data_IF_422348122772
#
_entry.id   IF_422348122772
#
_cell.length_a   1.000
_cell.length_b   1.000
_cell.length_c   1.000
_cell.angle_alpha   90.00
_cell.angle_beta   90.00
_cell.angle_gamma   90.00
#
_symmetry.space_group_name_H-M   'P 1'
#
loop_
_entity.id
_entity.type
_entity.pdbx_description
1 polymer ?
#
# COMPACT_ATOMS: atom_id res chain seq x y z
N UNK A 1 9.56 15.14 16.37
CA UNK A 1 9.44 14.92 14.74
C UNK A 1 9.92 13.18 15.18
N UNK A 2 9.28 12.37 14.76
CA UNK A 2 9.39 10.96 15.08
C UNK A 2 10.10 10.34 14.21
N UNK A 3 11.77 10.09 13.92
CA UNK A 3 12.24 9.73 12.95
C UNK A 3 12.78 8.10 12.58
N UNK A 4 11.37 7.33 13.59
CA UNK A 4 11.13 6.27 13.15
C UNK A 4 10.54 5.66 12.01
N UNK A 5 11.30 4.31 11.39
CA UNK A 5 10.90 3.59 10.84
C UNK A 5 9.48 3.42 10.36
N UNK A 6 8.98 3.67 9.34
CA UNK A 6 7.14 3.09 9.42
C UNK A 6 7.33 1.94 8.25
N UNK A 7 6.91 0.48 9.37
CA UNK A 7 7.05 -0.31 7.82
C UNK A 7 4.94 -0.69 7.89
N UNK A 8 5.29 -0.81 6.38
CA UNK A 8 3.82 -1.47 6.07
C UNK A 8 4.23 -2.97 5.75
N UNK A 9 3.28 -3.54 5.62
CA UNK A 9 3.04 -5.02 5.73
C UNK A 9 2.21 -5.62 5.04
N UNK A 10 2.46 -5.74 3.75
CA UNK A 10 0.78 -6.33 3.19
C UNK A 10 1.16 -8.05 3.43
N UNK A 11 0.06 -8.21 3.63
CA UNK A 11 -0.45 -9.69 3.63
C UNK A 11 -1.78 -10.11 3.04
N UNK A 12 -1.89 -11.57 2.36
CA UNK A 12 -2.59 -12.34 2.30
C UNK A 12 -3.87 -12.66 3.03
N UNK A 13 -5.02 -12.48 2.34
CA UNK A 13 -6.13 -13.10 3.85
C UNK A 13 -6.51 -14.42 3.57
N UNK A 14 -5.87 -15.50 2.89
CA UNK A 14 -5.32 -16.65 3.35
C UNK A 14 -6.05 -17.44 4.45
N UNK A 15 -5.34 -18.19 5.60
CA UNK A 15 -6.64 -18.95 6.51
C UNK A 15 -6.46 -17.61 7.38
N UNK A 16 -7.68 -17.49 8.00
CA UNK A 16 -8.00 -16.38 8.97
C UNK A 16 -7.26 -16.96 10.43
N UNK A 17 -6.86 -17.84 10.79
CA UNK A 17 -6.33 -18.14 12.02
C UNK A 17 -4.93 -17.38 11.82
N UNK A 18 -4.42 -17.97 10.79
CA UNK A 18 -2.55 -17.29 10.16
C UNK A 18 -2.71 -15.95 10.60
N UNK A 19 -3.54 -15.15 10.00
CA UNK A 19 -4.10 -14.09 9.52
C UNK A 19 -4.05 -13.07 10.40
N UNK A 20 -4.87 -13.58 11.44
CA UNK A 20 -5.07 -13.22 13.17
C UNK A 20 -3.65 -12.99 13.54
N UNK A 21 -2.58 -14.50 13.77
CA UNK A 21 -1.66 -14.63 14.29
C UNK A 21 -0.26 -13.69 13.43
N UNK A 22 -0.34 -13.15 12.46
CA UNK A 22 0.40 -12.64 11.98
C UNK A 22 0.26 -10.84 12.25
N UNK A 23 -1.01 -10.69 12.35
CA UNK A 23 -1.21 -9.06 12.44
C UNK A 23 -1.12 -8.55 14.07
N UNK A 24 -0.85 -9.77 14.74
CA UNK A 24 -0.89 -9.46 15.72
C UNK A 24 0.47 -9.15 16.19
N UNK A 25 0.95 -10.46 15.88
CA UNK A 25 2.45 -10.39 16.30
C UNK A 25 3.11 -9.37 15.28
N UNK A 26 2.87 -9.20 13.90
CA UNK A 26 3.84 -8.03 13.42
C UNK A 26 3.63 -6.58 14.31
N UNK A 27 2.07 -6.35 14.40
CA UNK A 27 2.30 -5.04 15.02
C UNK A 27 2.66 -5.01 16.71
N UNK A 28 2.60 -5.66 17.21
CA UNK A 28 3.57 -6.13 18.73
C UNK A 28 4.97 -5.95 18.56
N UNK A 29 5.60 -6.29 17.34
CA UNK A 29 7.37 -6.14 16.52
C UNK A 29 6.93 -4.45 16.43
N UNK A 30 6.18 -3.65 16.24
CA UNK A 30 6.26 -2.02 15.82
C UNK A 30 5.58 -2.41 14.01
N UNK A 31 5.61 -3.23 13.37
CA UNK A 31 4.56 -2.55 12.18
C UNK A 31 3.75 -1.39 12.44
N UNK A 32 3.41 -0.97 11.60
CA UNK A 32 2.98 0.56 12.33
C UNK A 32 1.30 0.33 10.90
N UNK A 33 1.43 -0.53 9.63
CA UNK A 33 0.29 -0.60 8.89
C UNK A 33 0.36 -1.87 8.07
N UNK A 34 -1.00 -2.16 7.75
CA UNK A 34 -1.25 -3.41 7.04
C UNK A 34 -1.77 -2.71 6.06
N UNK A 35 -1.46 -3.81 5.17
CA UNK A 35 -2.32 -3.37 3.53
C UNK A 35 -2.62 -5.41 3.01
N UNK A 36 -4.27 -5.23 3.56
CA UNK A 36 -4.93 -6.41 3.36
C UNK A 36 -5.14 -7.01 1.87
N UNK A 37 -4.73 -8.00 1.12
CA UNK A 37 -5.26 -8.36 -0.02
C UNK A 37 -5.80 -9.79 0.12
N UNK A 38 -6.17 -10.57 -1.21
CA UNK A 38 -6.34 -11.30 -1.10
C UNK A 38 -5.55 -11.59 -2.54
N UNK A 39 -5.56 -13.08 -3.39
CA UNK A 39 -5.09 -13.84 -4.33
C UNK A 39 -3.69 -12.74 -4.73
N UNK A 40 -2.94 -12.62 -3.91
CA UNK A 40 -1.46 -11.78 -4.09
C UNK A 40 -0.71 -12.31 -5.32
N UNK A 41 -0.49 -13.34 -5.81
CA UNK A 41 -0.02 -13.83 -7.15
C UNK A 41 -0.93 -13.93 -8.23
N UNK A 42 -2.16 -12.73 -8.62
CA UNK A 42 -2.93 -12.09 -9.27
C UNK A 42 -2.57 -10.14 -8.96
N UNK A 43 -1.29 -10.00 -8.27
CA UNK A 43 -1.24 -8.84 -7.93
C UNK A 43 -1.83 -8.13 -6.96
N UNK A 44 -2.39 -8.84 -5.96
CA UNK A 44 -3.46 -8.36 -5.10
C UNK A 44 -4.84 -7.77 -5.72
N UNK A 45 -5.91 -8.61 -5.14
CA UNK A 45 -6.82 -8.76 -5.11
C UNK A 45 -8.11 -8.10 -3.92
N UNK A 46 -9.37 -7.80 -3.88
CA UNK A 46 -10.21 -7.11 -2.84
C UNK A 46 -10.54 -8.40 -1.93
N UNK A 47 -10.20 -8.51 -0.54
CA UNK A 47 -10.07 -9.76 0.49
C UNK A 47 -11.87 -9.67 0.66
N UNK A 48 -12.13 -10.94 1.40
CA UNK A 48 -13.58 -10.88 1.87
C UNK A 48 -13.38 -10.92 3.32
N UNK A 49 -14.95 -10.06 3.61
CA UNK A 49 -15.54 -9.09 4.73
C UNK A 49 -14.97 -10.41 5.72
N UNK A 50 -14.70 -11.88 5.64
CA UNK A 50 -14.53 -11.82 7.23
C UNK A 50 -13.01 -12.01 7.42
N UNK A 51 -12.15 -11.72 6.28
CA UNK A 51 -10.82 -11.65 6.09
C UNK A 51 -10.52 -10.19 7.11
N UNK A 52 -11.12 -9.02 6.79
CA UNK A 52 -11.22 -7.67 7.07
C UNK A 52 -11.76 -7.76 8.67
N UNK A 53 -12.27 -8.42 9.01
CA UNK A 53 -13.24 -8.60 10.25
C UNK A 53 -12.21 -9.11 11.15
N UNK A 54 -12.07 -9.97 10.91
CA UNK A 54 -10.67 -10.72 11.31
C UNK A 54 -9.20 -10.18 11.74
N UNK A 55 -8.96 -9.32 10.00
CA UNK A 55 -7.90 -8.41 10.65
C UNK A 55 -8.05 -7.14 11.32
N UNK A 56 -8.88 -6.27 11.41
CA UNK A 56 -9.33 -5.05 12.31
C UNK A 56 -9.67 -5.36 13.72
N UNK A 57 -9.84 -6.97 14.15
CA UNK A 57 -10.31 -7.28 15.47
C UNK A 57 -8.48 -7.31 15.89
N UNK A 58 -7.46 -8.21 15.29
CA UNK A 58 -6.58 -8.45 16.07
C UNK A 58 -5.50 -7.35 15.74
N UNK A 59 -5.68 -6.25 15.16
CA UNK A 59 -4.72 -4.98 15.48
C UNK A 59 -4.78 -5.02 16.86
N UNK A 60 -2.95 -4.09 17.16
CA UNK A 60 -2.41 -3.86 18.05
C UNK A 60 -1.94 -2.52 18.36
N UNK A 61 -1.29 -2.20 18.96
CA UNK A 61 -0.41 -1.01 19.35
C UNK A 61 -0.66 0.27 18.11
N UNK A 62 -2.10 0.54 17.98
CA UNK A 62 -2.50 2.02 17.36
C UNK A 62 -1.92 1.56 15.49
N UNK A 63 -2.07 0.18 15.42
CA UNK A 63 -1.55 -0.15 13.75
C UNK A 63 -3.10 0.08 12.91
N UNK A 64 -2.54 0.55 11.68
CA UNK A 64 -3.67 0.94 10.76
C UNK A 64 -3.86 -0.61 9.96
N UNK A 65 -5.18 -0.22 9.62
CA UNK A 65 -5.53 -1.46 8.16
C UNK A 65 -5.84 -0.58 7.32
N UNK A 66 -5.25 -1.12 6.15
CA UNK A 66 -5.76 -0.31 4.39
C UNK A 66 -6.13 -1.72 3.67
N UNK A 67 -7.47 -1.65 2.97
CA UNK A 67 -8.02 -2.39 2.12
C UNK A 67 -7.73 -2.75 1.06
N UNK A 68 -7.35 -3.53 -0.05
CA UNK A 68 -7.33 -3.56 -1.17
C UNK A 68 -8.53 -3.29 -1.81
N UNK A 69 -8.61 -2.38 -2.39
CA UNK A 69 -10.24 -2.58 -3.35
C UNK A 69 -9.70 -2.88 -5.01
N UNK A 70 -9.72 -4.08 -5.51
CA UNK A 70 -9.52 -4.20 -6.55
C UNK A 70 -10.18 -5.86 -7.22
N UNK A 71 -11.69 -5.30 -7.51
CA UNK A 71 -12.54 -6.56 -7.94
C UNK A 71 -11.75 -7.69 -8.70
N UNK A 72 -11.04 -7.58 -9.51
CA UNK A 72 -10.37 -7.91 -11.05
C UNK A 72 -9.53 -7.95 -10.98
N UNK A 73 -8.77 -9.19 -11.54
CA UNK A 73 -7.22 -9.35 -11.82
C UNK A 73 -7.08 -8.66 -13.33
N UNK A 74 -5.71 -8.76 -13.97
CA UNK A 74 -5.28 -7.99 -15.11
C UNK A 74 -4.85 -6.47 -15.06
N UNK A 75 -5.15 -5.73 -16.37
CA UNK A 75 -4.78 -3.93 -16.62
C UNK A 75 -5.60 -3.78 -15.16
N UNK A 76 -5.18 -2.38 -15.39
CA UNK A 76 -6.14 -1.40 -14.56
C UNK A 76 -6.89 -0.47 -14.60
N UNK A 77 -7.56 -1.10 -16.45
CA UNK A 77 -8.61 -0.18 -16.43
C UNK A 77 -9.75 -0.55 -15.35
N UNK A 78 -10.60 0.70 -15.30
CA UNK A 78 -12.04 0.34 -14.55
C UNK A 78 -13.23 0.76 -15.07
N UNK A 79 -14.06 -0.32 -15.66
CA UNK A 79 -15.17 0.18 -15.96
C UNK A 79 -15.89 0.67 -15.23
N UNK A 80 -17.49 1.11 -15.85
CA UNK A 80 -18.48 1.41 -15.14
C UNK A 80 -18.80 0.65 -14.11
N UNK A 81 -19.11 -0.71 -14.24
CA UNK A 81 -19.86 -1.55 -13.57
C UNK A 81 -18.40 -1.95 -12.28
N UNK A 82 -17.17 -2.24 -12.73
CA UNK A 82 -16.64 -2.76 -11.90
C UNK A 82 -15.84 -1.41 -11.01
N UNK A 83 -16.24 0.15 -11.34
CA UNK A 83 -16.42 1.40 -10.49
C UNK A 83 -17.23 1.10 -9.46
N UNK A 84 -18.47 0.45 -9.80
CA UNK A 84 -20.21 0.64 -8.92
C UNK A 84 -19.75 -0.61 -7.76
N UNK A 85 -19.24 -1.82 -8.37
CA UNK A 85 -18.67 -2.59 -7.48
C UNK A 85 -17.68 -2.37 -6.58
N UNK A 86 -16.00 -1.20 -7.01
CA UNK A 86 -15.33 -0.69 -5.87
C UNK A 86 -15.83 -0.09 -5.25
N UNK A 87 -16.90 0.86 -5.35
CA UNK A 87 -17.56 1.87 -4.06
C UNK A 87 -18.21 0.97 -3.35
N UNK A 88 -18.84 0.25 -3.60
CA UNK A 88 -19.80 -0.87 -2.33
C UNK A 88 -18.57 -1.80 -1.65
N UNK A 89 -17.51 -2.08 -2.49
CA UNK A 89 -16.41 -2.99 -1.38
C UNK A 89 -15.74 -1.64 -0.29
N UNK A 90 -15.25 -0.15 -0.95
CA UNK A 90 -15.26 0.74 -0.43
C UNK A 90 -16.42 1.08 1.02
N UNK A 91 -17.18 0.70 1.14
CA UNK A 91 -18.26 1.21 1.53
C UNK A 91 -18.67 0.19 2.63
N UNK A 92 -18.43 -1.54 2.29
CA UNK A 92 -18.27 -2.67 3.34
C UNK A 92 -16.92 -2.54 4.00
N UNK A 93 -15.05 -2.17 3.54
CA UNK A 93 -14.31 -2.07 4.39
C UNK A 93 -14.24 -0.47 5.52
N UNK A 94 -15.09 0.16 4.48
CA UNK A 94 -15.22 1.08 6.12
C UNK A 94 -15.90 0.58 7.29
N UNK A 95 -17.52 -0.03 6.56
CA UNK A 95 -18.43 -0.58 7.80
C UNK A 95 -17.68 -1.40 8.63
N UNK A 96 -16.52 -2.33 8.01
CA UNK A 96 -15.98 -3.34 8.76
C UNK A 96 -14.83 -2.73 10.02
N UNK A 97 -14.71 -1.20 9.94
CA UNK A 97 -13.53 -0.59 10.64
C UNK A 97 -12.09 -0.24 10.17
N UNK A 98 -12.52 -0.30 8.78
CA UNK A 98 -10.63 -0.53 7.97
C UNK A 98 -10.06 1.15 7.96
N UNK A 99 -9.04 1.62 8.13
CA UNK A 99 -8.48 2.90 8.28
C UNK A 99 -8.28 3.64 7.14
N UNK A 100 -8.48 2.84 5.81
CA UNK A 100 -7.99 3.05 4.66
C UNK A 100 -8.12 2.13 3.34
N UNK A 101 -8.09 2.33 2.23
CA UNK A 101 -8.19 2.12 1.10
C UNK A 101 -7.13 1.44 0.22
N UNK A 102 -6.81 0.69 -0.69
CA UNK A 102 -5.84 0.97 -1.85
C UNK A 102 -6.49 0.44 -2.71
N UNK A 103 -6.49 1.17 -4.06
CA UNK A 103 -6.69 1.29 -5.35
C UNK A 103 -5.72 1.84 -6.05
N UNK A 104 -6.66 1.96 -7.51
CA UNK A 104 -5.87 2.46 -8.63
C UNK A 104 -6.57 2.41 -10.20
N UNK A 105 -7.02 3.45 -11.04
CA UNK A 105 -7.25 3.26 -12.47
C UNK A 105 -6.80 3.90 -13.46
N UNK A 106 -6.16 3.47 -14.23
CA UNK A 106 -5.24 3.66 -15.07
C UNK A 106 -6.11 3.45 -16.36
N UNK A 107 -6.04 4.61 -17.66
CA UNK A 107 -6.60 4.50 -19.17
C UNK A 107 -5.65 4.99 -20.23
N UNK A 108 -5.44 3.90 -20.52
CA UNK A 108 -3.74 4.47 -21.46
C UNK A 108 -2.95 4.98 -21.56
N UNK A 109 -2.21 4.31 -20.46
CA UNK A 109 -1.08 4.99 -19.34
C UNK A 109 -0.79 6.45 -18.52
N UNK A 110 -2.62 6.39 -18.72
CA UNK A 110 -2.47 7.95 -17.85
C UNK A 110 -3.81 7.60 -16.72
N UNK A 111 -3.51 8.68 -15.68
CA UNK A 111 -4.65 8.27 -14.41
C UNK A 111 -6.28 8.58 -14.96
N UNK A 112 -6.81 7.52 -14.67
CA UNK A 112 -8.65 7.85 -15.19
C UNK A 112 -8.88 8.58 -13.83
N UNK A 113 -8.79 10.08 -14.19
CA UNK A 113 -9.40 10.95 -13.30
C UNK A 113 -10.30 11.40 -12.70
N UNK A 114 -11.21 10.07 -13.87
CA UNK A 114 -12.97 10.33 -13.51
C UNK A 114 -13.09 9.54 -12.44
N UNK A 115 -12.47 8.29 -12.89
CA UNK A 115 -12.91 6.81 -12.08
C UNK A 115 -12.09 7.21 -10.41
N UNK A 116 -10.88 8.12 -10.47
CA UNK A 116 -9.85 7.99 -9.00
C UNK A 116 -11.09 8.96 -8.36
N UNK A 117 -11.23 10.25 -8.86
CA UNK A 117 -12.01 11.65 -8.39
C UNK A 117 -13.38 10.88 -7.49
N UNK A 118 -14.42 9.92 -8.37
CA UNK A 118 -15.22 9.24 -8.14
C UNK A 118 -15.09 8.36 -6.54
N UNK A 119 -13.95 7.55 -6.82
CA UNK A 119 -13.48 6.93 -5.41
C UNK A 119 -12.91 7.18 -4.38
N UNK A 120 -12.02 8.05 -4.46
CA UNK A 120 -11.79 9.14 -3.49
C UNK A 120 -12.43 9.75 -2.93
N UNK A 121 -13.98 10.33 -4.04
CA UNK A 121 -14.86 10.61 -3.08
C UNK A 121 -15.77 9.66 -2.19
N UNK A 122 -15.88 8.34 -2.48
CA UNK A 122 -16.50 8.04 -1.37
C UNK A 122 -16.06 7.28 -0.72
N UNK A 123 -14.70 7.60 -0.99
CA UNK A 123 -14.10 6.49 0.69
C UNK A 123 -13.59 8.24 1.91
N UNK A 124 -13.76 9.54 1.42
CA UNK A 124 -13.87 10.56 1.68
C UNK A 124 -14.76 10.66 2.76
N UNK A 125 -16.02 10.13 1.97
CA UNK A 125 -17.26 10.41 2.42
C UNK A 125 -17.47 9.36 4.19
N UNK A 126 -16.72 8.15 4.15
CA UNK A 126 -16.38 7.27 5.19
C UNK A 126 -15.47 8.08 6.14
N UNK A 127 -14.98 8.71 5.95
CA UNK A 127 -13.23 8.93 6.47
C UNK A 127 -11.98 8.36 6.43
N UNK A 128 -12.18 7.53 5.33
CA UNK A 128 -10.92 6.08 4.64
C UNK A 128 -9.83 7.60 4.26
N UNK A 129 -8.98 6.42 4.88
CA UNK A 129 -7.40 7.28 3.79
C UNK A 129 -7.28 6.48 2.77
N UNK A 130 -6.77 7.22 1.86
CA UNK A 130 -6.63 6.33 0.25
C UNK A 130 -5.31 6.00 0.20
N UNK A 131 -5.21 5.18 -0.44
CA UNK A 131 -3.56 4.90 -1.19
C UNK A 131 -3.73 4.83 -2.45
N UNK A 132 -3.19 5.20 -3.45
CA UNK A 132 -3.09 4.66 -5.21
C UNK A 132 -1.84 3.90 -5.17
N UNK A 133 -2.43 2.42 -5.30
CA UNK A 133 -1.29 1.52 -5.27
C UNK A 133 -0.65 1.42 -6.74
N UNK A 134 0.22 0.35 -6.84
CA UNK A 134 1.40 0.43 -8.31
C UNK A 134 0.76 0.29 -9.50
N UNK A 135 -0.47 0.45 -9.80
CA UNK A 135 -0.91 0.83 -11.09
C UNK A 135 -0.36 2.56 -10.96
N UNK A 136 0.53 3.43 -10.57
CA UNK A 136 1.08 4.24 -10.68
C UNK A 136 2.46 4.12 -11.35
N UNK A 137 2.88 3.37 -11.17
CA UNK A 137 4.11 2.47 -11.74
C UNK A 137 3.57 1.95 -13.08
N UNK A 138 2.70 2.23 -14.08
CA UNK A 138 2.56 2.02 -15.25
C UNK A 138 2.20 3.44 -15.93
N UNK A 139 1.73 4.85 -15.35
CA UNK A 139 1.75 5.86 -16.12
C UNK A 139 2.46 6.27 -16.91
N UNK A 140 2.46 7.13 -17.72
CA UNK A 140 3.42 7.43 -18.82
C UNK A 140 3.89 8.74 -17.84
N UNK A 141 3.55 9.61 -17.62
CA UNK A 141 3.68 10.99 -16.87
C UNK A 141 3.24 10.99 -15.35
N UNK A 142 4.12 10.24 -14.22
CA UNK A 142 4.05 9.97 -13.29
C UNK A 142 3.81 11.54 -12.15
N UNK A 143 4.51 12.23 -12.72
CA UNK A 143 4.98 13.34 -12.11
C UNK A 143 3.56 14.71 -12.44
N UNK A 144 3.24 14.31 -13.45
CA UNK A 144 1.68 15.19 -13.16
C UNK A 144 0.60 14.34 -13.04
N UNK A 145 0.77 13.32 -12.76
CA UNK A 145 -0.24 12.26 -12.02
C UNK A 145 -0.19 12.18 -10.68
N UNK A 146 1.04 12.49 -10.04
CA UNK A 146 1.51 12.38 -8.36
C UNK A 146 0.60 14.07 -7.63
N UNK A 147 0.56 14.85 -8.60
CA UNK A 147 0.22 16.39 -8.84
C UNK A 147 -1.46 16.26 -8.43
N UNK A 148 -1.88 15.16 -9.36
CA UNK A 148 -3.72 15.22 -9.51
C UNK A 148 -4.10 14.17 -8.39
N UNK A 149 -3.38 13.29 -8.48
CA UNK A 149 -3.56 12.70 -7.01
C UNK A 149 -3.62 13.43 -5.44
N UNK A 150 -2.44 14.45 -5.54
CA UNK A 150 -2.08 15.41 -4.43
C UNK A 150 -3.86 16.68 -4.51
N UNK A 151 -4.12 16.74 -5.53
CA UNK A 151 -4.51 17.64 -5.92
C UNK A 151 -6.84 16.79 -5.61
N UNK A 152 -6.66 15.79 -5.56
CA UNK A 152 -7.48 14.70 -5.39
C UNK A 152 -7.83 14.40 -3.77
N UNK A 153 -6.60 14.95 -2.70
CA UNK A 153 -6.51 14.58 -1.64
C UNK A 153 -6.39 12.88 -1.41
N UNK A 154 -5.77 12.19 -2.12
CA UNK A 154 -5.24 10.75 -1.78
C UNK A 154 -3.91 11.17 -0.71
N UNK A 155 -3.81 10.17 -0.15
CA UNK A 155 -3.44 9.82 0.84
C UNK A 155 -1.48 9.67 0.72
N UNK A 156 -1.55 8.69 -0.58
CA UNK A 156 -0.69 7.93 -0.32
C UNK A 156 -0.57 7.58 -1.91
N UNK A 157 0.87 7.58 -2.37
CA UNK A 157 0.90 6.53 -3.86
C UNK A 157 2.28 5.68 -2.96
N UNK A 158 1.97 4.38 -3.45
CA UNK A 158 2.61 2.99 -3.30
C UNK A 158 3.61 2.75 -4.75
N UNK A 159 4.60 2.82 -4.75
CA UNK A 159 5.76 3.00 -6.04
C UNK A 159 6.82 2.30 -5.92
N UNK A 160 7.25 1.51 -6.82
CA UNK A 160 8.83 0.90 -6.80
C UNK A 160 9.77 2.36 -7.46
N UNK A 161 8.95 2.72 -7.92
CA UNK A 161 10.02 3.91 -9.04
C UNK A 161 10.50 3.48 -10.29
N UNK A 162 10.10 2.25 -10.54
CA UNK A 162 10.60 1.60 -11.79
C UNK A 162 8.97 0.71 -12.34
N UNK A 163 9.24 0.80 -13.77
CA UNK A 163 8.23 0.45 -14.91
C UNK A 163 7.50 -1.10 -14.25
N UNK A 164 5.97 -0.82 -13.90
CA UNK A 164 5.43 -2.00 -13.54
C UNK A 164 5.89 -3.49 -14.31
N UNK A 165 6.40 -4.59 -13.72
CA UNK A 165 6.37 -5.82 -14.36
C UNK A 165 8.06 -5.90 -15.08
N UNK A 166 9.10 -4.72 -14.55
CA UNK A 166 9.95 -4.74 -15.48
C UNK A 166 11.04 -5.85 -14.78
N UNK A 167 10.86 -6.24 -13.62
CA UNK A 167 11.22 -6.79 -12.67
C UNK A 167 12.64 -6.39 -11.93
N UNK A 168 12.59 -5.05 -12.17
CA UNK A 168 13.52 -4.26 -11.19
C UNK A 168 12.44 -3.66 -9.83
N UNK A 169 13.53 -3.65 -8.86
CA UNK A 169 12.78 -3.52 -7.42
C UNK A 169 13.27 -2.07 -6.93
N UNK A 170 12.56 -2.03 -5.68
CA UNK A 170 12.25 -0.26 -5.43
C UNK A 170 13.60 0.59 -5.19
N UNK A 171 14.77 -0.26 -4.95
CA UNK A 171 16.56 0.24 -5.03
C UNK A 171 16.75 0.52 -6.54
N UNK A 172 16.36 0.19 -7.74
CA UNK A 172 16.82 0.31 -8.91
C UNK A 172 15.49 1.82 -9.26
N UNK A 173 14.37 2.05 -8.45
CA UNK A 173 13.97 2.85 -8.36
C UNK A 173 14.61 4.55 -7.77
N UNK A 174 15.22 4.14 -7.01
CA UNK A 174 15.90 5.59 -6.28
C UNK A 174 16.08 6.97 -6.58
N UNK A 175 16.56 6.85 -7.93
CA UNK A 175 16.38 8.31 -8.78
C UNK A 175 15.04 8.58 -8.52
N UNK A 176 13.82 8.02 -9.34
CA UNK A 176 12.45 8.30 -9.30
C UNK A 176 12.05 8.63 -8.19
N UNK A 177 12.03 7.77 -6.86
CA UNK A 177 11.59 7.99 -5.44
C UNK A 177 12.21 9.21 -4.78
N UNK A 178 13.12 9.42 -5.06
CA UNK A 178 14.08 10.83 -4.72
C UNK A 178 12.96 11.58 -5.23
N UNK A 179 12.83 11.52 -6.79
CA UNK A 179 12.03 12.71 -7.71
C UNK A 179 10.90 12.99 -6.63
N UNK A 180 9.71 11.77 -6.35
CA UNK A 180 8.70 11.71 -5.90
C UNK A 180 8.92 12.21 -4.64
N UNK A 181 9.60 12.23 -3.74
CA UNK A 181 10.25 12.47 -2.20
C UNK A 181 9.60 13.93 -2.47
N UNK A 182 10.76 14.71 -3.46
CA UNK A 182 11.23 16.06 -3.22
C UNK A 182 9.77 16.73 -3.90
N UNK A 183 9.34 16.31 -4.68
CA UNK A 183 7.56 16.98 -5.46
C UNK A 183 6.16 16.72 -4.44
N UNK A 184 6.48 15.27 -3.42
CA UNK A 184 5.29 15.48 -2.40
C UNK A 184 5.03 16.30 -1.90
N UNK A 185 5.97 17.23 -1.49
CA UNK A 185 6.03 18.52 -0.82
C UNK A 185 5.41 18.15 1.20
N UNK A 186 5.59 16.88 1.39
CA UNK A 186 4.65 16.51 2.51
C UNK A 186 3.00 16.39 2.20
N UNK A 187 2.45 16.48 1.35
CA UNK A 187 0.90 16.99 0.99
C UNK A 187 0.43 14.98 0.38
N UNK A 188 1.52 14.18 0.26
CA UNK A 188 1.29 12.79 -0.18
C UNK A 188 2.14 11.93 0.02
N UNK A 189 2.13 10.74 1.03
CA UNK A 189 3.34 9.77 1.65
C UNK A 189 3.32 9.04 0.23
N UNK A 190 4.71 9.27 0.08
CA UNK A 190 5.51 8.40 -0.94
C UNK A 190 5.85 6.93 0.11
N UNK A 191 4.77 5.55 -0.65
CA UNK A 191 5.29 4.23 0.13
C UNK A 191 5.59 4.15 -1.40
N UNK A 192 7.13 3.38 -0.28
CA UNK A 192 7.76 2.11 -1.19
C UNK A 192 8.03 1.20 -1.17
N UNK A 193 7.69 0.34 -2.56
CA UNK A 193 7.15 -1.12 -2.26
C UNK A 193 7.58 -1.60 -3.94
N UNK A 194 8.05 -3.34 -3.73
CA UNK A 194 8.51 -3.86 -5.13
C UNK A 194 9.94 -4.41 -5.20
N UNK A 195 9.88 -5.35 -4.52
CA UNK A 195 11.39 -6.19 -4.66
C UNK A 195 12.17 -6.01 -3.56
N UNK A 196 11.28 -5.66 -2.34
CA UNK A 196 12.48 -5.30 -1.09
C UNK A 196 12.31 -6.62 -0.45
N UNK A 197 13.84 -6.44 -0.02
CA UNK A 197 14.43 -7.59 0.90
C UNK A 197 14.97 -6.90 2.07
N UNK A 198 15.82 -7.68 2.70
CA UNK A 198 16.41 -7.35 4.16
C UNK A 198 17.96 -6.45 4.25
N UNK A 199 18.20 -7.05 2.73
CA UNK A 199 19.51 -6.62 2.32
C UNK A 199 19.62 -5.62 1.90
N UNK A 200 18.18 -4.86 0.73
CA UNK A 200 18.20 -3.56 0.23
C UNK A 200 17.30 -2.63 0.75
N UNK A 201 16.45 -2.99 1.98
CA UNK A 201 15.73 -1.79 3.07
C UNK A 201 16.51 -1.01 3.81
N UNK A 202 17.45 -0.91 4.32
CA UNK A 202 18.89 -0.02 4.03
C UNK A 202 18.78 1.12 3.32
N UNK A 203 18.69 0.46 1.81
CA UNK A 203 18.94 2.08 1.31
C UNK A 203 17.69 2.89 1.38
N UNK A 204 16.66 2.64 1.32
CA UNK A 204 15.22 2.92 0.75
C UNK A 204 15.49 3.75 1.95
N UNK A 205 15.50 3.09 3.23
CA UNK A 205 15.13 3.88 4.88
C UNK A 205 16.51 5.17 4.56
N UNK A 206 17.27 4.84 4.23
CA UNK A 206 18.75 5.92 4.38
C UNK A 206 18.32 6.65 3.08
N UNK A 207 17.61 6.35 1.74
CA UNK A 207 16.71 7.92 1.18
C UNK A 207 15.44 8.36 2.15
N UNK A 208 14.50 7.87 2.88
CA UNK A 208 13.94 8.48 2.99
C UNK A 208 14.76 9.44 4.61
N UNK A 209 15.88 8.95 5.40
CA UNK A 209 16.49 9.74 6.10
C UNK A 209 16.50 11.49 5.63
N UNK A 210 17.29 11.29 4.82
CA UNK A 210 17.45 12.44 3.71
C UNK A 210 16.84 13.68 3.10
N UNK A 211 15.31 13.22 3.57
CA UNK A 211 14.26 13.63 2.93
C UNK A 211 13.40 14.37 4.31
N UNK A 212 12.66 15.45 4.30
CA UNK A 212 11.42 15.98 5.44
C UNK A 212 9.94 15.24 5.02
N UNK A 213 10.11 14.73 3.71
CA UNK A 213 8.69 13.96 3.16
C UNK A 213 8.29 12.90 4.11
N UNK A 214 6.80 12.84 4.07
CA UNK A 214 6.38 11.41 4.58
C UNK A 214 6.70 10.60 3.96
N UNK A 215 6.83 9.37 4.06
CA UNK A 215 6.87 7.86 3.57
C UNK A 215 7.41 6.72 4.49
N UNK A 216 6.73 5.61 3.75
CA UNK A 216 7.33 4.26 4.58
C UNK A 216 7.83 3.24 3.57
N UNK A 217 8.18 1.92 4.21
CA UNK A 217 8.36 1.00 3.45
C UNK A 217 7.39 0.10 3.47
N UNK A 218 7.10 -0.31 2.19
CA UNK A 218 6.16 -1.73 2.00
C UNK A 218 6.45 -2.71 1.95
N UNK A 219 6.59 -4.24 2.85
CA UNK A 219 7.17 -5.42 2.49
C UNK A 219 6.19 -6.19 2.64
N UNK A 220 6.12 -7.55 1.86
CA UNK A 220 5.49 -8.48 1.74
C UNK A 220 6.40 -9.30 1.98
N UNK A 221 7.20 -10.35 0.51
CA UNK A 221 7.57 -11.55 0.93
C UNK A 221 9.06 -11.48 1.62
N UNK A 222 9.83 -11.03 1.94
CA UNK A 222 11.03 -10.50 3.09
C UNK A 222 10.99 -11.03 4.47
N UNK A 223 9.49 -10.86 4.69
CA UNK A 223 8.99 -10.95 6.34
C UNK A 223 7.87 -12.24 6.57
N UNK A 224 7.33 -12.80 5.73
CA UNK A 224 7.10 -14.32 5.26
C UNK A 224 7.89 -15.40 5.28
N UNK A 225 7.82 -16.44 5.88
CA UNK A 225 8.23 -17.68 5.61
C UNK A 225 7.56 -18.72 4.92
N UNK A 226 7.92 -20.15 4.10
CA UNK A 226 7.35 -20.65 3.21
C UNK A 226 6.02 -20.99 3.39
N UNK A 227 5.35 -21.38 4.35
CA UNK A 227 3.90 -21.24 5.32
C UNK A 227 2.97 -20.23 5.54
N UNK A 228 3.71 -18.50 5.09
CA UNK A 228 3.01 -17.38 5.07
C UNK A 228 2.99 -16.72 6.45
N UNK A 229 3.37 -17.27 7.17
CA UNK A 229 3.42 -17.09 8.50
C UNK A 229 4.49 -15.67 8.74
N UNK A 230 4.66 -14.38 9.23
CA UNK A 230 5.14 -13.93 9.86
C UNK A 230 6.21 -14.01 10.68
N UNK A 231 7.72 -13.78 10.04
CA UNK A 231 8.90 -14.13 10.67
C UNK A 231 9.11 -12.83 11.45
N UNK A 232 9.52 -13.10 12.70
CA UNK A 232 9.55 -11.97 14.13
C UNK A 232 11.18 -11.20 13.38
N UNK A 233 12.32 -12.69 13.50
CA UNK A 233 13.53 -11.80 13.29
C UNK A 233 13.76 -10.99 11.88
N UNK A 234 13.24 -10.87 10.86
CA UNK A 234 13.24 -10.40 10.03
C UNK A 234 12.30 -8.74 10.19
N UNK A 235 11.31 -8.40 10.88
CA UNK A 235 10.66 -7.58 11.01
C UNK A 235 11.65 -6.82 12.16
N UNK A 236 11.97 -7.48 13.13
CA UNK A 236 13.24 -6.65 13.70
C UNK A 236 14.54 -6.25 13.19
N UNK A 237 14.86 -7.16 12.39
CA UNK A 237 16.29 -6.20 11.66
C UNK A 237 15.58 -5.38 10.62
N UNK A 238 14.02 -5.30 9.87
CA UNK A 238 13.80 -3.80 9.15
C UNK A 238 13.84 -2.47 10.29
N UNK A 239 13.18 -2.93 11.30
CA UNK A 239 13.16 -2.22 12.26
C UNK A 239 14.12 -1.32 13.30
N UNK A 240 14.97 -2.56 13.27
CA UNK A 240 16.09 -2.04 14.16
C UNK A 240 16.70 -0.50 13.59
N UNK A 241 17.34 -0.17 14.85
CA UNK A 241 18.25 0.84 14.39
C UNK A 241 20.00 0.88 14.17
N UNK A 242 20.13 1.22 13.13
CA UNK A 242 21.32 1.12 13.09
C UNK A 242 22.35 1.69 13.93
#
# INVERSE_FOLDING_TARGET
>A
MNNGKFLEVCLNEGCLKLLANNISLASNLGAKRFELCSNLHLGGLTPSDNAIDCAVTNLTNSAELVVMIRPEAGNFFVSAECRNLMQKQITMAANAGAHGVVFGAVKNGELDLKVTRSLVATAKQHGLMVTFHRAFDTLKNPLSALEKLISLEVDRILTAGTPWQSGQSAVDGLNQLNTYLAHSANQIEIVMGGGVTLENAPTLWQLIKNHSAKAAVHVHSCVHNENGAINAEAINKLLSKD
#
